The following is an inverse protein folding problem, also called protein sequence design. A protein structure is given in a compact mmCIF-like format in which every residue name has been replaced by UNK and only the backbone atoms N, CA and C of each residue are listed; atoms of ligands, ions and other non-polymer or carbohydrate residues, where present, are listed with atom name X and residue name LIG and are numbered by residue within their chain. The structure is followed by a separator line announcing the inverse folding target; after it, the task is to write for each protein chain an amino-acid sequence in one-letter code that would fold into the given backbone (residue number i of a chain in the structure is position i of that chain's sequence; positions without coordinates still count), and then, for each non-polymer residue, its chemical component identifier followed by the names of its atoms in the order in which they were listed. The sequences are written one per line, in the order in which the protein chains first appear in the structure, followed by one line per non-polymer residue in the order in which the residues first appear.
data_IF_867158762835
#
_entry.id   IF_867158762835
#
_cell.length_a   1.000
_cell.length_b   1.000
_cell.length_c   1.000
_cell.angle_alpha   90.00
_cell.angle_beta   90.00
_cell.angle_gamma   90.00
#
_symmetry.space_group_name_H-M   'P 1'
#
loop_
_entity.id
_entity.type
_entity.pdbx_description
1 polymer ?
#
# COMPACT_ATOMS: atom_id res chain seq x y z
N UNK A 1 -7.19 -61.57 -70.17
CA UNK A 1 -6.73 -60.98 -68.52
C UNK A 1 -6.60 -59.39 -68.60
N UNK A 2 -7.44 -59.02 -68.11
CA UNK A 2 -7.61 -57.38 -67.73
C UNK A 2 -6.42 -57.46 -66.44
N UNK A 3 -5.70 -56.44 -66.14
CA UNK A 3 -5.58 -56.46 -65.03
C UNK A 3 -6.32 -55.83 -64.19
N UNK A 4 -6.57 -56.38 -62.71
CA UNK A 4 -7.16 -55.32 -62.00
C UNK A 4 -6.32 -54.25 -61.41
N UNK A 5 -7.63 -53.31 -61.37
CA UNK A 5 -7.68 -51.47 -60.83
C UNK A 5 -6.85 -51.81 -59.71
N UNK A 6 -5.96 -51.11 -59.43
CA UNK A 6 -5.06 -50.24 -57.93
C UNK A 6 -6.29 -50.35 -57.07
N UNK A 7 -5.94 -51.00 -55.76
CA UNK A 7 -6.99 -50.37 -54.52
C UNK A 7 -5.83 -49.33 -54.26
N UNK A 8 -6.44 -48.11 -54.04
CA UNK A 8 -5.38 -46.69 -52.75
C UNK A 8 -5.93 -47.44 -51.66
N UNK A 9 -4.98 -46.86 -50.37
CA UNK A 9 -4.76 -47.27 -49.10
C UNK A 9 -6.16 -46.94 -48.44
N UNK A 10 -7.18 -46.01 -48.71
CA UNK A 10 -8.43 -46.03 -48.26
C UNK A 10 -9.46 -46.24 -48.18
N UNK A 11 -9.67 -47.67 -49.20
CA UNK A 11 -10.36 -48.42 -48.90
C UNK A 11 -12.03 -47.84 -49.91
N UNK A 12 -12.05 -46.70 -50.69
CA UNK A 12 -12.30 -46.36 -51.94
C UNK A 12 -12.23 -47.13 -52.85
N UNK A 13 -13.45 -47.94 -53.16
CA UNK A 13 -13.14 -48.22 -54.70
C UNK A 13 -13.44 -47.61 -55.53
N UNK A 14 -12.06 -48.14 -56.12
CA UNK A 14 -11.33 -47.14 -57.44
C UNK A 14 -12.55 -46.64 -58.33
N UNK A 15 -13.44 -45.24 -57.93
CA UNK A 15 -14.47 -44.69 -58.55
C UNK A 15 -13.78 -43.87 -59.94
N UNK A 16 -14.02 -44.42 -61.03
CA UNK A 16 -13.68 -43.66 -62.30
C UNK A 16 -13.20 -42.06 -62.02
N UNK A 17 -12.75 -41.57 -63.18
CA UNK A 17 -12.66 -40.07 -62.73
C UNK A 17 -13.37 -39.45 -63.81
N UNK A 18 -13.99 -38.22 -64.02
CA UNK A 18 -14.56 -37.39 -64.87
C UNK A 18 -13.54 -38.13 -66.12
N UNK A 19 -12.45 -37.87 -66.08
CA UNK A 19 -11.90 -37.83 -67.56
C UNK A 19 -11.26 -39.64 -68.07
N UNK A 20 -11.11 -40.48 -67.08
CA UNK A 20 -11.64 -42.37 -67.53
C UNK A 20 -13.42 -42.63 -67.91
N UNK A 21 -13.91 -41.24 -67.95
CA UNK A 21 -15.34 -41.82 -68.31
C UNK A 21 -15.49 -41.41 -69.83
N UNK A 22 -14.97 -39.72 -69.67
CA UNK A 22 -14.94 -39.57 -71.54
C UNK A 22 -13.58 -40.30 -72.43
N UNK A 23 -12.63 -40.67 -71.60
CA UNK A 23 -11.87 -41.81 -72.33
C UNK A 23 -12.37 -43.19 -72.39
N UNK A 24 -13.39 -43.53 -72.13
CA UNK A 24 -13.82 -45.06 -72.18
C UNK A 24 -14.49 -45.66 -73.53
N UNK A 25 -14.14 -46.48 -74.10
CA UNK A 25 -14.75 -46.78 -75.55
C UNK A 25 -15.04 -48.22 -74.96
N UNK A 26 -16.58 -48.72 -75.59
CA UNK A 26 -17.04 -49.69 -76.05
C UNK A 26 -16.82 -50.44 -76.97
N UNK A 27 -16.74 -51.76 -77.17
CA UNK A 27 -16.17 -52.40 -78.15
C UNK A 27 -17.70 -52.84 -78.78
N UNK A 28 -17.67 -52.82 -80.36
CA UNK A 28 -18.54 -52.45 -81.49
C UNK A 28 -19.78 -54.77 -81.34
N UNK A 29 -20.53 -54.36 -80.79
CA UNK A 29 -21.48 -55.65 -81.03
C UNK A 29 -21.78 -55.99 -82.34
N UNK A 30 -21.73 -57.21 -82.52
CA UNK A 30 -21.97 -58.16 -83.87
C UNK A 30 -23.51 -58.16 -84.52
N UNK A 31 -24.53 -58.08 -83.36
CA UNK A 31 -25.72 -58.05 -83.55
C UNK A 31 -26.69 -57.26 -82.59
N UNK A 32 -27.20 -56.05 -82.71
CA UNK A 32 -28.48 -55.98 -81.97
C UNK A 32 -27.65 -54.85 -81.24
N UNK A 33 -26.73 -54.24 -81.23
CA UNK A 33 -26.02 -53.35 -79.99
C UNK A 33 -26.56 -52.11 -80.12
N UNK A 34 -26.42 -51.11 -78.55
CA UNK A 34 -26.42 -49.48 -78.46
C UNK A 34 -26.36 -48.70 -79.78
N UNK A 35 -27.37 -47.83 -80.21
CA UNK A 35 -26.52 -46.80 -80.99
C UNK A 35 -25.82 -45.74 -80.36
N UNK A 36 -24.17 -46.00 -81.11
CA UNK A 36 -23.07 -45.40 -80.55
C UNK A 36 -22.87 -44.05 -80.05
N UNK A 37 -23.85 -43.16 -81.11
CA UNK A 37 -23.91 -41.67 -81.03
C UNK A 37 -24.78 -41.49 -79.79
N UNK A 38 -25.84 -42.33 -79.52
CA UNK A 38 -26.81 -41.85 -78.03
C UNK A 38 -25.55 -42.39 -76.75
N UNK A 39 -24.92 -43.44 -77.02
CA UNK A 39 -24.03 -43.51 -75.91
C UNK A 39 -22.97 -42.32 -75.63
N UNK A 40 -22.29 -42.02 -76.64
CA UNK A 40 -21.07 -40.62 -76.82
C UNK A 40 -21.88 -39.19 -76.06
N UNK A 41 -23.61 -38.95 -76.52
CA UNK A 41 -24.13 -37.87 -76.12
C UNK A 41 -24.63 -38.38 -74.33
N UNK A 42 -24.64 -39.39 -74.04
CA UNK A 42 -25.04 -39.97 -72.57
C UNK A 42 -23.58 -39.76 -71.76
N UNK A 43 -22.40 -40.17 -72.23
CA UNK A 43 -21.24 -40.23 -71.85
C UNK A 43 -20.96 -38.97 -71.73
N UNK A 44 -20.78 -37.90 -72.52
CA UNK A 44 -20.79 -36.10 -72.61
C UNK A 44 -21.67 -35.94 -71.17
N UNK A 45 -22.66 -36.03 -71.25
CA UNK A 45 -23.95 -35.46 -70.44
C UNK A 45 -23.54 -36.07 -68.70
N UNK A 46 -23.27 -37.13 -68.36
CA UNK A 46 -22.57 -37.88 -67.64
C UNK A 46 -21.23 -37.22 -66.99
N UNK A 47 -20.32 -37.26 -68.10
CA UNK A 47 -18.90 -36.64 -67.67
C UNK A 47 -18.91 -35.03 -67.17
N UNK A 48 -20.02 -34.28 -67.94
CA UNK A 48 -20.01 -33.01 -67.29
C UNK A 48 -20.36 -33.01 -65.74
N UNK A 49 -21.97 -33.70 -65.34
CA UNK A 49 -22.33 -33.84 -64.33
C UNK A 49 -21.19 -34.18 -63.21
N UNK A 50 -20.33 -35.40 -63.76
CA UNK A 50 -19.84 -35.94 -62.78
C UNK A 50 -18.56 -35.19 -62.70
N UNK A 51 -18.24 -34.36 -63.42
CA UNK A 51 -17.17 -33.21 -63.35
C UNK A 51 -17.53 -32.47 -62.32
N UNK A 52 -19.05 -31.88 -62.00
CA UNK A 52 -19.36 -30.84 -61.63
C UNK A 52 -19.60 -31.05 -59.77
N UNK A 53 -19.95 -32.66 -59.87
CA UNK A 53 -19.96 -33.12 -58.86
C UNK A 53 -18.47 -33.65 -57.84
N UNK A 54 -17.84 -33.77 -59.01
CA UNK A 54 -16.33 -33.62 -58.43
C UNK A 54 -15.75 -32.26 -57.79
N UNK A 55 -16.21 -31.00 -58.28
CA UNK A 55 -15.54 -29.70 -58.14
C UNK A 55 -16.41 -29.33 -57.12
N UNK A 56 -17.68 -30.05 -56.70
CA UNK A 56 -18.26 -29.79 -55.71
C UNK A 56 -18.11 -30.44 -54.46
N UNK A 57 -17.68 -31.81 -54.42
CA UNK A 57 -17.16 -32.68 -52.92
C UNK A 57 -15.80 -31.89 -52.53
N UNK A 58 -14.83 -31.43 -53.55
CA UNK A 58 -13.56 -30.48 -53.31
C UNK A 58 -14.24 -29.16 -52.74
N UNK A 59 -14.73 -28.39 -53.51
CA UNK A 59 -15.32 -27.01 -52.66
C UNK A 59 -16.18 -27.60 -51.08
N UNK A 60 -16.96 -28.63 -51.13
CA UNK A 60 -17.44 -29.17 -49.69
C UNK A 60 -16.27 -29.33 -48.82
N UNK A 61 -15.61 -30.00 -48.97
CA UNK A 61 -14.35 -30.84 -48.25
C UNK A 61 -13.70 -29.67 -47.73
N UNK A 62 -12.99 -29.12 -49.01
CA UNK A 62 -12.50 -27.69 -48.26
C UNK A 62 -13.13 -26.53 -47.11
N UNK A 63 -14.53 -26.66 -47.60
CA UNK A 63 -15.46 -25.76 -46.69
C UNK A 63 -15.46 -26.58 -45.23
N UNK A 64 -15.36 -28.03 -45.39
CA UNK A 64 -15.44 -29.02 -43.65
C UNK A 64 -14.36 -28.60 -43.19
N UNK A 65 -12.80 -28.33 -43.82
CA UNK A 65 -11.62 -28.30 -43.27
C UNK A 65 -11.69 -27.46 -42.43
N UNK A 66 -12.07 -26.27 -43.24
CA UNK A 66 -11.90 -24.73 -42.64
C UNK A 66 -12.94 -24.68 -41.60
N UNK A 67 -14.08 -24.80 -41.47
CA UNK A 67 -15.07 -25.00 -40.64
C UNK A 67 -14.95 -25.83 -38.95
N UNK A 68 -14.24 -27.24 -39.08
CA UNK A 68 -13.15 -27.86 -38.29
C UNK A 68 -12.01 -27.05 -37.64
N UNK A 69 -11.44 -26.62 -38.44
CA UNK A 69 -9.92 -25.61 -37.57
C UNK A 69 -10.52 -24.17 -37.08
N UNK A 70 -11.95 -23.72 -37.48
CA UNK A 70 -12.72 -22.84 -36.64
C UNK A 70 -13.20 -23.28 -35.73
N UNK A 71 -13.64 -24.33 -35.28
CA UNK A 71 -14.21 -24.90 -34.09
C UNK A 71 -13.12 -25.32 -33.22
N UNK A 72 -11.69 -25.88 -33.61
CA UNK A 72 -11.16 -26.07 -32.72
C UNK A 72 -10.38 -24.65 -32.17
N UNK A 73 -10.20 -23.60 -33.12
CA UNK A 73 -9.98 -22.18 -33.12
C UNK A 73 -10.29 -22.02 -31.50
N UNK A 74 -12.12 -22.22 -31.51
CA UNK A 74 -13.11 -21.50 -30.58
C UNK A 74 -12.83 -22.66 -29.27
N UNK A 75 -12.93 -23.56 -29.26
CA UNK A 75 -12.79 -24.55 -28.50
C UNK A 75 -11.13 -24.23 -27.33
N UNK A 76 -10.59 -23.90 -28.13
CA UNK A 76 -8.68 -23.55 -27.77
C UNK A 76 -9.03 -22.28 -27.02
N UNK A 77 -9.87 -21.47 -27.55
CA UNK A 77 -10.05 -19.92 -26.86
C UNK A 77 -11.07 -19.95 -25.71
N UNK A 78 -11.77 -20.57 -25.64
CA UNK A 78 -12.60 -20.73 -24.74
C UNK A 78 -12.04 -21.58 -23.37
N UNK A 79 -11.23 -22.30 -23.82
CA UNK A 79 -10.58 -22.90 -22.48
C UNK A 79 -9.53 -22.59 -22.33
N UNK A 80 -8.81 -21.32 -22.89
CA UNK A 80 -7.71 -20.06 -22.63
C UNK A 80 -8.59 -19.31 -21.59
N UNK A 81 -9.80 -18.83 -21.92
CA UNK A 81 -10.49 -18.14 -21.20
C UNK A 81 -11.20 -18.65 -20.11
N UNK A 82 -12.04 -20.14 -20.17
CA UNK A 82 -12.20 -20.63 -18.70
C UNK A 82 -10.88 -20.64 -18.08
N UNK A 83 -9.37 -21.08 -17.86
CA UNK A 83 -8.39 -20.88 -17.10
C UNK A 83 -8.27 -19.46 -16.95
N UNK A 84 -8.38 -18.99 -17.19
CA UNK A 84 -8.21 -17.01 -16.70
C UNK A 84 -9.40 -16.83 -15.96
N UNK A 85 -10.40 -17.29 -16.30
CA UNK A 85 -11.56 -16.79 -14.89
C UNK A 85 -11.36 -17.63 -13.77
N UNK A 86 -10.58 -18.93 -13.60
CA UNK A 86 -10.77 -19.83 -12.78
C UNK A 86 -9.34 -19.22 -11.69
N UNK A 87 -8.02 -18.84 -13.00
CA UNK A 87 -7.03 -18.01 -11.96
C UNK A 87 -7.76 -17.19 -11.48
N UNK A 88 -8.42 -15.95 -11.80
CA UNK A 88 -8.77 -14.98 -11.62
C UNK A 88 -9.67 -15.10 -9.76
N UNK A 89 -10.64 -16.32 -10.12
CA UNK A 89 -11.37 -16.08 -8.84
C UNK A 89 -10.02 -16.92 -7.46
N UNK A 90 -9.53 -17.32 -8.19
CA UNK A 90 -8.35 -17.95 -7.20
C UNK A 90 -7.68 -16.91 -6.60
N UNK A 91 -7.28 -15.94 -7.21
CA UNK A 91 -6.31 -14.56 -7.06
C UNK A 91 -7.59 -14.04 -6.11
N UNK A 92 -8.85 -13.97 -6.39
CA UNK A 92 -10.17 -13.03 -5.78
C UNK A 92 -9.95 -13.57 -4.24
N UNK A 93 -10.31 -14.98 -4.38
CA UNK A 93 -10.33 -15.41 -2.97
C UNK A 93 -9.40 -15.25 -2.25
N UNK A 94 -7.87 -15.42 -3.02
CA UNK A 94 -6.69 -15.32 -2.31
C UNK A 94 -6.51 -14.21 -1.49
N UNK A 95 -6.97 -12.90 -2.04
CA UNK A 95 -7.17 -11.64 -1.44
C UNK A 95 -8.02 -11.41 -0.46
N UNK A 96 -9.19 -12.56 -0.74
CA UNK A 96 -10.00 -12.05 0.50
C UNK A 96 -9.52 -12.92 1.86
N UNK A 97 -8.75 -13.92 1.79
CA UNK A 97 -8.18 -14.72 2.77
C UNK A 97 -7.21 -13.87 3.47
N UNK A 98 -6.18 -13.23 2.59
CA UNK A 98 -5.25 -12.57 3.01
C UNK A 98 -5.64 -11.32 3.74
N UNK A 99 -6.18 -10.25 2.91
CA UNK A 99 -7.23 -9.21 4.15
C UNK A 99 -7.72 -9.91 5.06
N UNK A 100 -8.58 -10.81 5.04
CA UNK A 100 -9.46 -11.20 6.56
C UNK A 100 -7.94 -11.69 7.51
N UNK A 101 -6.92 -12.52 6.97
CA UNK A 101 -6.04 -12.94 7.91
C UNK A 101 -5.19 -11.48 8.68
N UNK A 102 -5.29 -10.50 7.45
CA UNK A 102 -4.73 -9.69 8.18
C UNK A 102 -5.10 -8.60 9.18
N UNK A 103 -6.43 -8.51 8.78
CA UNK A 103 -7.37 -7.96 9.69
C UNK A 103 -7.43 -8.54 10.68
N UNK A 104 -7.62 -10.02 11.47
CA UNK A 104 -7.66 -10.90 12.50
C UNK A 104 -5.93 -10.62 13.00
N UNK A 105 -5.17 -10.41 12.30
CA UNK A 105 -3.61 -10.54 12.97
C UNK A 105 -3.88 -8.83 13.61
N UNK A 106 -4.64 -7.78 12.85
CA UNK A 106 -4.62 -6.37 13.14
C UNK A 106 -5.41 -6.00 14.59
N UNK A 107 -6.07 -6.81 14.62
CA UNK A 107 -7.61 -6.82 16.05
C UNK A 107 -6.58 -7.51 16.88
N UNK A 108 -6.45 -8.73 16.75
CA UNK A 108 -5.28 -9.46 17.85
C UNK A 108 -4.43 -8.44 18.66
N UNK A 109 -3.06 -7.60 17.62
CA UNK A 109 -2.37 -6.67 18.27
C UNK A 109 -2.78 -5.64 18.68
N UNK A 110 -3.97 -5.08 18.41
CA UNK A 110 -4.49 -3.49 18.85
C UNK A 110 -5.16 -4.15 20.14
N UNK A 111 -5.45 -5.21 20.41
CA UNK A 111 -6.56 -5.74 21.61
C UNK A 111 -5.42 -5.79 22.90
N UNK A 112 -4.17 -6.66 22.39
CA UNK A 112 -2.46 -7.10 22.81
C UNK A 112 -2.58 -5.21 23.23
N UNK A 113 -2.32 -4.60 22.32
CA UNK A 113 -1.14 -3.15 23.18
C UNK A 113 -2.41 -2.45 23.75
N UNK A 114 -3.53 -2.20 23.77
CA UNK A 114 -4.52 -1.83 24.38
C UNK A 114 -4.50 -2.54 26.01
N UNK A 115 -4.70 -3.64 25.56
CA UNK A 115 -4.44 -4.09 27.52
C UNK A 115 -3.39 -4.12 28.24
N UNK A 116 -2.35 -4.05 27.57
CA UNK A 116 -1.25 -3.48 27.94
C UNK A 116 -0.42 -1.97 28.28
N UNK A 117 -1.82 -1.15 27.51
CA UNK A 117 -1.67 0.49 28.20
C UNK A 117 -2.41 0.23 28.92
N UNK A 118 -3.46 -0.26 29.02
CA UNK A 118 -4.48 -0.15 30.45
C UNK A 118 -3.61 -0.59 31.55
N UNK A 119 -2.86 -1.89 31.41
CA UNK A 119 -2.18 -2.24 32.68
C UNK A 119 -1.45 -1.93 33.19
N UNK A 120 -0.84 -0.49 32.28
CA UNK A 120 0.11 0.50 32.33
C UNK A 120 -0.18 1.51 33.55
N UNK A 121 -1.15 1.77 32.83
CA UNK A 121 -1.87 3.26 33.35
C UNK A 121 -2.09 2.80 34.44
N UNK A 122 -2.89 1.36 34.48
CA UNK A 122 -3.51 1.12 36.16
C UNK A 122 -2.33 0.84 37.38
N UNK A 123 -1.52 0.31 36.73
CA UNK A 123 -0.01 0.19 37.68
C UNK A 123 0.33 2.19 38.05
N UNK A 124 0.37 2.89 37.10
CA UNK A 124 0.52 4.43 37.55
C UNK A 124 -0.38 5.01 38.10
N UNK A 125 -1.69 4.51 38.11
CA UNK A 125 -2.86 5.12 39.06
C UNK A 125 -2.39 4.81 40.41
N UNK A 126 -2.31 3.37 40.62
CA UNK A 126 -1.98 3.03 42.03
C UNK A 126 -1.02 3.28 42.79
N UNK A 127 0.54 3.39 41.85
CA UNK A 127 1.57 4.17 42.31
C UNK A 127 1.51 5.63 42.40
N UNK A 128 0.34 6.78 41.75
CA UNK A 128 0.11 8.02 41.86
C UNK A 128 -0.60 7.62 43.13
N UNK A 129 -1.31 6.77 43.51
CA UNK A 129 -2.49 6.89 44.74
C UNK A 129 -1.35 6.57 45.96
N UNK A 130 -1.10 5.85 46.02
CA UNK A 130 -0.04 5.25 47.04
C UNK A 130 1.07 6.85 47.43
N UNK A 131 1.76 7.54 46.74
CA UNK A 131 2.36 8.36 46.90
C UNK A 131 1.84 9.80 47.42
N UNK A 132 -0.15 9.52 47.20
CA UNK A 132 -0.61 10.19 47.53
C UNK A 132 -0.90 10.55 49.34
N UNK A 133 -1.56 9.04 49.55
CA UNK A 133 -1.59 8.66 50.56
C UNK A 133 -0.50 8.76 51.82
N UNK A 134 1.07 8.56 51.07
CA UNK A 134 1.88 8.35 51.59
C UNK A 134 2.37 9.95 52.32
N UNK A 135 2.27 11.12 50.92
CA UNK A 135 2.11 12.31 51.74
C UNK A 135 0.93 13.27 52.38
N UNK A 136 -0.47 12.18 52.50
CA UNK A 136 -0.99 12.55 53.50
C UNK A 136 -0.82 12.29 54.70
N UNK A 137 -0.59 11.08 55.05
CA UNK A 137 0.27 10.58 56.04
C UNK A 137 1.36 11.58 56.52
N UNK A 138 2.31 11.51 55.97
CA UNK A 138 3.34 12.54 56.50
C UNK A 138 2.94 14.52 56.83
N UNK A 139 1.88 14.71 55.98
CA UNK A 139 1.33 16.11 56.26
C UNK A 139 0.65 15.85 57.74
N UNK A 140 -0.31 14.54 57.83
CA UNK A 140 -0.83 14.60 59.12
C UNK A 140 0.07 14.51 60.68
N UNK A 141 1.52 13.72 60.40
CA UNK A 141 2.66 13.58 61.21
C UNK A 141 2.77 14.95 61.36
N UNK A 142 3.22 15.95 60.53
CA UNK A 142 4.05 17.52 60.37
C UNK A 142 2.95 18.18 61.29
N UNK A 143 1.42 18.35 60.61
CA UNK A 143 0.72 18.84 61.36
C UNK A 143 0.56 19.00 63.56
N UNK A 144 0.24 17.53 63.84
CA UNK A 144 0.72 16.92 64.70
C UNK A 144 1.65 17.37 65.89
N UNK A 145 2.88 17.26 64.69
CA UNK A 145 4.12 17.91 65.40
C UNK A 145 4.13 19.60 65.62
N UNK A 146 4.03 19.75 64.91
CA UNK A 146 3.42 21.90 64.79
C UNK A 146 2.47 21.69 65.89
N UNK A 147 1.57 21.08 66.18
CA UNK A 147 0.62 21.43 67.42
C UNK A 147 1.34 21.33 68.45
N UNK A 148 1.93 20.46 68.85
CA UNK A 148 2.45 19.61 69.88
C UNK A 148 3.55 20.94 70.36
N UNK A 149 4.60 21.09 69.55
CA UNK A 149 5.25 22.23 70.20
C UNK A 149 4.45 23.75 70.15
N UNK A 150 3.57 24.07 70.04
CA UNK A 150 2.68 25.01 69.85
C UNK A 150 2.10 25.01 71.26
N UNK A 151 1.41 23.39 71.90
CA UNK A 151 0.77 23.13 73.18
C UNK A 151 2.10 23.26 73.89
N UNK A 152 3.19 23.15 73.69
CA UNK A 152 4.52 22.95 74.70
C UNK A 152 4.67 24.84 74.90
N UNK A 153 4.95 25.47 74.42
CA UNK A 153 5.17 26.71 74.55
C UNK A 153 4.20 27.72 75.16
N UNK A 154 2.76 27.47 74.60
CA UNK A 154 1.55 27.91 75.33
C UNK A 154 1.77 27.61 76.98
N UNK A 155 2.20 26.01 77.22
CA UNK A 155 2.52 25.54 78.47
C UNK A 155 4.02 26.19 79.20
N UNK A 156 4.73 26.75 78.89
CA UNK A 156 5.86 27.40 78.98
C UNK A 156 5.77 28.91 78.81
N UNK A 157 4.94 29.57 78.76
CA UNK A 157 4.28 31.04 78.69
C UNK A 157 3.16 30.69 80.15
N UNK A 158 2.55 29.47 80.47
CA UNK A 158 1.25 29.69 81.54
C UNK A 158 2.49 29.31 83.01
N UNK A 159 3.92 29.03 82.61
CA UNK A 159 4.92 28.36 83.70
C UNK A 159 5.28 29.74 84.08
N UNK A 160 5.90 31.11 83.48
CA UNK A 160 6.47 32.31 83.23
C UNK A 160 5.63 33.02 84.90
N UNK A 161 6.20 33.24 85.61
CA UNK A 161 5.75 34.11 87.05
C UNK A 161 4.97 35.63 86.53
N UNK A 162 3.58 35.51 86.61
CA UNK A 162 3.19 37.10 86.20
C UNK A 162 3.85 37.97 86.67
N UNK A 163 5.01 38.32 87.23
CA UNK A 163 5.31 39.42 87.88
C UNK A 163 4.72 40.50 87.18
N UNK A 164 4.19 41.55 88.14
CA UNK A 164 3.38 42.63 87.52
C UNK A 164 4.66 43.51 86.77
N UNK A 165 4.00 43.98 85.43
CA UNK A 165 4.67 44.59 84.80
C UNK A 165 4.31 46.01 85.44
N UNK A 166 4.73 46.23 86.03
CA UNK A 166 5.05 47.94 86.69
C UNK A 166 5.29 48.43 85.38
N UNK A 167 4.65 49.19 84.93
CA UNK A 167 4.97 50.02 83.46
C UNK A 167 5.04 51.55 84.33
N UNK A 168 6.37 51.69 83.71
CA UNK A 168 7.14 52.97 84.38
C UNK A 168 6.38 53.80 84.14
N UNK A 169 6.26 54.25 85.30
CA UNK A 169 5.67 56.27 85.15
C UNK A 169 6.21 56.85 84.15
N UNK A 170 5.57 57.71 83.85
CA UNK A 170 5.40 58.38 82.74
C UNK A 170 6.98 59.26 82.50
N UNK A 171 7.61 60.12 81.57
CA UNK A 171 9.12 59.81 81.62
C UNK A 171 9.32 61.40 82.13
N UNK A 172 10.28 61.30 83.53
CA UNK A 172 10.58 62.48 83.96
C UNK A 172 11.85 63.41 82.52
N UNK A 173 11.65 64.56 82.30
CA UNK A 173 12.46 64.58 81.33
C UNK A 173 13.98 64.96 81.22
N UNK A 174 15.04 65.02 80.65
CA UNK A 174 16.14 65.38 80.98
C UNK A 174 17.25 63.83 80.76
N UNK A 175 17.60 63.17 79.66
CA UNK A 175 18.17 62.59 79.08
C UNK A 175 19.19 63.11 77.93
N UNK A 176 20.45 64.18 77.64
CA UNK A 176 20.56 64.74 76.53
C UNK A 176 20.84 63.93 75.62
N UNK A 177 20.72 63.29 74.65
CA UNK A 177 20.45 62.35 73.64
C UNK A 177 22.10 62.02 73.07
N UNK A 178 22.97 63.39 73.47
CA UNK A 178 24.57 62.86 73.05
C UNK A 178 25.46 61.76 74.09
N UNK A 179 24.47 61.51 75.44
CA UNK A 179 25.39 60.50 76.37
C UNK A 179 24.79 59.09 75.91
N UNK A 180 23.61 59.02 75.26
CA UNK A 180 23.15 57.70 75.12
C UNK A 180 24.04 57.44 73.69
N UNK A 181 23.99 58.35 72.59
CA UNK A 181 25.12 58.62 71.08
C UNK A 181 26.44 58.20 71.55
N UNK A 182 27.54 58.47 72.43
CA UNK A 182 28.58 58.26 72.83
C UNK A 182 28.82 57.32 73.91
N UNK A 183 28.04 56.64 74.63
CA UNK A 183 27.58 54.96 75.18
C UNK A 183 27.87 54.25 74.11
N UNK A 184 26.68 54.09 72.96
CA UNK A 184 26.87 53.04 71.88
C UNK A 184 28.30 53.39 71.18
N UNK A 185 28.57 54.53 70.71
CA UNK A 185 29.80 54.63 69.72
C UNK A 185 31.00 54.00 70.67
N UNK A 186 31.27 54.27 72.06
CA UNK A 186 32.20 53.75 72.34
C UNK A 186 32.46 52.19 72.50
N UNK A 187 30.91 51.39 72.85
CA UNK A 187 30.53 50.29 72.54
C UNK A 187 31.12 49.13 71.55
N UNK A 188 30.81 49.88 70.64
CA UNK A 188 31.35 49.64 68.90
C UNK A 188 32.84 49.73 68.93
N UNK A 189 33.37 50.79 69.27
CA UNK A 189 34.60 50.74 69.24
C UNK A 189 35.91 50.00 70.91
N UNK A 190 35.31 49.27 71.62
CA UNK A 190 36.35 48.17 72.44
C UNK A 190 36.19 47.29 71.83
N UNK A 191 35.50 46.70 71.08
CA UNK A 191 35.41 45.36 70.64
C UNK A 191 36.05 45.28 69.44
N UNK A 192 37.44 45.64 69.18
CA UNK A 192 38.04 45.29 67.75
C UNK A 192 39.74 45.43 68.42
N UNK A 193 40.46 44.73 67.85
CA UNK A 193 40.24 43.46 67.06
C UNK A 193 41.29 41.86 67.78
N UNK A 194 41.14 40.69 67.36
CA UNK A 194 42.24 40.29 67.25
C UNK A 194 41.37 38.32 66.60
N UNK A 195 41.84 37.98 65.53
CA UNK A 195 41.61 36.48 64.98
C UNK A 195 40.10 36.76 64.24
N UNK A 196 40.06 37.09 62.90
CA UNK A 196 39.65 36.20 61.87
C UNK A 196 40.24 36.54 60.86
N UNK A 197 40.89 35.04 61.01
CA UNK A 197 41.64 34.27 59.56
C UNK A 197 40.81 33.18 59.78
N UNK A 198 40.27 32.56 58.42
CA UNK A 198 39.12 31.85 58.36
C UNK A 198 37.99 32.19 58.04
N UNK A 199 37.40 32.44 57.01
CA UNK A 199 36.80 31.60 55.75
C UNK A 199 36.55 32.29 54.52
N UNK A 200 37.19 32.00 53.22
CA UNK A 200 36.70 32.78 52.13
C UNK A 200 36.09 31.54 51.41
N UNK A 201 35.07 32.33 50.64
CA UNK A 201 34.19 31.91 49.79
C UNK A 201 34.68 31.25 48.56
N UNK A 202 35.01 29.89 48.12
CA UNK A 202 35.39 30.20 46.66
C UNK A 202 33.87 30.55 45.81
N UNK A 203 33.95 31.66 45.11
CA UNK A 203 33.19 31.85 43.75
C UNK A 203 34.28 31.75 42.93
N UNK A 204 34.08 30.66 42.03
CA UNK A 204 33.92 30.65 40.63
C UNK A 204 33.55 31.75 39.64
N UNK A 205 34.74 31.92 38.78
CA UNK A 205 34.08 33.31 37.82
C UNK A 205 32.79 32.84 37.02
N UNK A 206 31.90 33.79 36.44
CA UNK A 206 30.60 33.41 35.88
C UNK A 206 31.73 33.95 34.74
N UNK A 207 31.90 33.61 33.35
CA UNK A 207 32.61 33.34 31.98
C UNK A 207 30.71 33.98 31.18
N UNK A 208 30.48 35.10 31.26
CA UNK A 208 29.74 35.73 30.19
C UNK A 208 30.42 35.70 28.53
N UNK A 209 29.97 34.82 27.69
CA UNK A 209 31.02 35.00 26.56
C UNK A 209 30.33 35.88 25.42
N UNK A 210 30.16 36.78 25.08
CA UNK A 210 30.07 37.59 24.39
C UNK A 210 29.83 37.18 22.63
N UNK A 211 29.28 37.86 22.15
CA UNK A 211 29.08 37.20 20.31
C UNK A 211 29.86 37.99 19.40
N UNK A 212 30.89 37.17 18.54
CA UNK A 212 31.10 37.42 17.05
C UNK A 212 32.86 38.24 17.02
N UNK A 213 33.12 38.56 15.71
CA UNK A 213 33.19 37.87 15.23
C UNK A 213 34.45 37.18 14.04
N UNK A 214 34.78 36.18 13.11
CA UNK A 214 35.89 36.78 12.12
C UNK A 214 37.41 35.65 12.01
N UNK A 215 37.29 35.08 10.95
CA UNK A 215 38.27 34.70 9.94
C UNK A 215 39.62 33.66 9.88
N UNK A 216 39.66 32.62 9.71
CA UNK A 216 41.46 32.46 8.78
C UNK A 216 41.11 30.80 8.36
N UNK A 217 40.76 30.79 7.12
CA UNK A 217 41.11 29.70 6.28
C UNK A 217 42.98 29.36 5.70
N UNK A 218 43.56 28.13 6.07
CA UNK A 218 43.67 26.98 4.72
C UNK A 218 43.74 26.12 5.34
N UNK A 219 43.33 24.72 4.94
CA UNK A 219 44.39 23.36 4.09
C UNK A 219 45.76 23.63 4.13
N UNK A 220 45.49 21.80 4.24
CA UNK A 220 45.74 21.27 2.68
C UNK A 220 45.44 19.64 2.93
N UNK A 221 44.60 19.67 1.78
CA UNK A 221 44.91 18.31 0.89
C UNK A 221 45.42 16.70 1.44
N UNK A 222 44.35 15.57 1.05
CA UNK A 222 44.76 14.35 0.29
C UNK A 222 43.10 13.84 -0.03
N UNK A 223 43.32 13.64 -1.58
CA UNK A 223 42.32 13.15 -1.98
C UNK A 223 41.72 11.77 -1.89
N UNK A 224 40.51 11.07 -2.16
CA UNK A 224 39.76 9.97 -2.22
C UNK A 224 40.02 9.21 -3.18
N UNK A 225 40.07 8.00 -3.30
CA UNK A 225 39.96 7.07 -3.86
C UNK A 225 38.90 6.54 -4.38
N UNK A 226 38.77 5.99 -5.51
CA UNK A 226 37.69 5.54 -6.43
C UNK A 226 37.21 4.52 -6.05
N UNK A 227 35.92 3.51 -6.10
CA UNK A 227 35.14 2.49 -5.77
C UNK A 227 34.02 2.48 -7.12
N UNK A 228 33.81 1.45 -7.68
CA UNK A 228 33.00 1.08 -8.71
C UNK A 228 31.92 0.50 -8.37
N UNK A 229 30.64 1.09 -9.54
CA UNK A 229 29.57 0.81 -9.94
C UNK A 229 29.40 -0.54 -9.72
N UNK A 230 28.13 -1.67 -9.68
CA UNK A 230 27.73 -2.55 -10.09
C UNK A 230 26.70 -2.59 -11.33
N UNK A 231 27.12 -2.96 -12.51
CA UNK A 231 26.42 -2.86 -13.93
C UNK A 231 25.16 -3.38 -14.31
N UNK A 232 23.93 -2.90 -14.43
CA UNK A 232 22.57 -3.87 -15.08
C UNK A 232 23.06 -4.77 -15.99
N UNK A 233 22.44 -5.46 -16.61
CA UNK A 233 22.35 -6.02 -17.92
C UNK A 233 21.88 -5.05 -18.83
N UNK A 234 22.10 -5.78 -19.82
CA UNK A 234 22.08 -4.89 -21.30
C UNK A 234 20.31 -5.58 -21.59
N UNK A 235 19.75 -4.15 -22.35
CA UNK A 235 18.94 -4.46 -23.18
C UNK A 235 18.57 -5.37 -24.27
N UNK A 236 18.51 -7.01 -24.48
CA UNK A 236 18.07 -6.87 -25.94
C UNK A 236 17.12 -6.02 -27.02
N UNK A 237 17.78 -5.75 -27.91
CA UNK A 237 16.95 -5.25 -29.13
C UNK A 237 16.06 -6.14 -29.70
N UNK A 238 15.15 -6.07 -29.22
CA UNK A 238 13.74 -6.63 -30.37
C UNK A 238 13.52 -6.15 -31.75
N UNK A 239 13.89 -6.47 -32.88
CA UNK A 239 12.97 -6.02 -33.85
C UNK A 239 11.62 -6.12 -33.84
N UNK A 240 10.50 -5.24 -33.68
CA UNK A 240 9.12 -5.31 -33.37
C UNK A 240 9.15 -5.32 -35.06
N UNK A 241 9.06 -6.42 -36.00
CA UNK A 241 8.83 -6.60 -37.08
C UNK A 241 7.80 -6.02 -37.08
N UNK A 242 6.84 -5.52 -38.06
CA UNK A 242 5.52 -5.09 -37.80
C UNK A 242 4.18 -5.43 -38.40
N UNK A 243 3.69 -5.38 -37.15
CA UNK A 243 1.91 -6.22 -37.38
C UNK A 243 0.87 -4.79 -36.73
N UNK A 244 -0.06 -4.48 -38.05
CA UNK A 244 -0.30 -3.30 -37.77
C UNK A 244 -2.06 -3.63 -36.58
N UNK A 245 -1.58 -3.55 -35.63
CA UNK A 245 -3.19 -3.21 -34.81
C UNK A 245 -3.52 -1.88 -35.01
N UNK A 246 -4.44 -1.44 -35.17
CA UNK A 246 -4.66 0.06 -35.01
C UNK A 246 -5.54 -0.26 -33.39
N UNK A 247 -4.45 1.03 -32.61
CA UNK A 247 -5.66 1.38 -31.10
C UNK A 247 -4.56 0.84 -30.20
N UNK A 248 -3.65 1.07 -29.80
CA UNK A 248 -3.53 1.44 -28.63
C UNK A 248 -3.16 0.55 -27.43
N UNK A 249 -2.25 0.04 -26.30
CA UNK A 249 -1.75 -0.65 -25.06
C UNK A 249 -3.35 -0.01 -24.14
N UNK A 250 -4.35 -0.84 -24.00
CA UNK A 250 -5.15 -0.20 -23.18
C UNK A 250 -4.69 0.20 -21.71
N UNK A 251 -3.82 -0.41 -21.24
CA UNK A 251 -3.30 -0.10 -19.82
C UNK A 251 -1.95 0.93 -19.50
N UNK A 252 -1.91 1.70 -20.37
CA UNK A 252 -1.55 3.04 -20.56
C UNK A 252 -1.92 4.48 -19.49
N UNK A 253 -2.10 4.75 -18.45
CA UNK A 253 -2.65 5.65 -17.75
C UNK A 253 -2.35 6.72 -18.53
N UNK A 254 -3.74 7.33 -19.45
CA UNK A 254 -3.72 8.49 -20.15
C UNK A 254 -3.74 9.59 -18.99
N UNK A 255 -2.68 10.30 -18.50
CA UNK A 255 -2.67 11.65 -17.49
C UNK A 255 -3.73 12.38 -18.31
N UNK A 256 -4.48 13.42 -17.65
CA UNK A 256 -5.07 14.63 -18.68
C UNK A 256 -5.80 14.40 -19.16
N UNK A 257 -7.14 14.16 -19.13
CA UNK A 257 -8.81 14.42 -19.75
C UNK A 257 -10.08 14.80 -18.67
N UNK A 258 -10.41 16.15 -18.17
CA UNK A 258 -11.28 16.44 -17.00
C UNK A 258 -12.68 15.41 -17.42
N UNK A 259 -13.22 14.80 -16.59
CA UNK A 259 -14.20 14.13 -16.15
C UNK A 259 -15.41 14.64 -17.39
N UNK A 260 -15.80 14.24 -18.66
CA UNK A 260 -17.36 14.14 -19.54
C UNK A 260 -18.48 13.75 -18.32
N UNK A 261 -19.06 14.63 -17.72
CA UNK A 261 -20.18 13.68 -16.76
C UNK A 261 -21.51 13.13 -17.64
N UNK A 262 -21.43 12.12 -17.55
CA UNK A 262 -22.89 11.70 -18.60
C UNK A 262 -23.45 11.75 -17.91
N UNK A 263 -24.86 12.66 -18.71
CA UNK A 263 -26.40 13.03 -18.28
C UNK A 263 -26.83 11.88 -18.41
N UNK A 264 -27.53 10.92 -17.21
CA UNK A 264 -28.06 9.91 -17.25
C UNK A 264 -29.73 10.07 -17.82
N UNK A 265 -30.09 11.02 -18.35
CA UNK A 265 -31.37 11.28 -18.39
C UNK A 265 -31.75 11.57 -19.84
N UNK A 266 -30.72 11.73 -20.80
CA UNK A 266 -30.47 11.43 -22.27
C UNK A 266 -30.56 9.68 -22.65
N UNK A 267 -29.85 8.74 -22.02
CA UNK A 267 -29.90 7.55 -22.13
C UNK A 267 -31.10 6.72 -22.42
N UNK A 268 -31.39 6.45 -24.16
CA UNK A 268 -32.40 6.16 -24.45
C UNK A 268 -32.14 4.28 -24.33
N UNK A 269 -33.28 3.58 -22.99
CA UNK A 269 -32.60 2.20 -23.29
C UNK A 269 -34.16 1.55 -23.62
N UNK A 270 -34.09 0.54 -23.80
CA UNK A 270 -35.93 0.03 -23.68
C UNK A 270 -36.66 0.45 -24.82
N UNK A 271 -37.71 0.19 -24.20
CA UNK A 271 -38.75 0.75 -25.20
C UNK A 271 -38.79 2.30 -25.63
N UNK A 272 -37.64 2.87 -25.33
CA UNK A 272 -37.93 4.53 -25.59
C UNK A 272 -37.09 4.51 -27.39
N UNK A 273 -36.61 3.18 -27.48
CA UNK A 273 -35.62 2.95 -29.01
C UNK A 273 -36.76 3.38 -30.46
N UNK A 274 -37.98 4.23 -30.33
CA UNK A 274 -38.52 4.16 -31.63
C UNK A 274 -37.91 5.09 -32.46
N UNK A 275 -37.28 4.67 -33.39
CA UNK A 275 -36.60 4.45 -35.16
C UNK A 275 -37.00 5.71 -35.38
N UNK A 276 -35.68 6.97 -35.94
CA UNK A 276 -36.62 8.22 -36.82
C UNK A 276 -37.22 7.29 -38.15
N UNK A 277 -38.21 8.08 -38.53
CA UNK A 277 -38.77 8.29 -40.00
C UNK A 277 -37.82 8.01 -41.07
N UNK A 278 -38.48 6.19 -41.22
CA UNK A 278 -38.53 6.40 -42.99
C UNK A 278 -39.72 6.81 -43.58
N UNK A 279 -39.98 8.20 -44.30
CA UNK A 279 -41.04 8.17 -44.92
C UNK A 279 -40.18 9.11 -46.04
N UNK A 280 -40.30 8.90 -47.38
CA UNK A 280 -40.71 9.48 -48.47
C UNK A 280 -39.75 10.66 -49.35
#
# INVERSE_FOLDING_TARGET
MKPASPVDAEGVFALLTPQEVSGHAFTKAVMGGYNMAMVDEFLDELTDDYTALYKENAALKAKMKVLVEKVEDYRATEDSMRATLLTAQKMADSIVREAEAKRDQLLRDAEVQAQEKIGALRREAEEAQDRLRMGQREMASFAEKVRAVCQQEIQFLDQLPQAPVDAPAAPEPGVPAKEIETKILNSFRQEAPAAVAAFAPESGPVQTVEVQPGAVQPAPESSPRQEKQPSQPPAESEHSDEFPYPEGNPFVPMADEPTRKIELDELKFGRNYNRPNESR
#
